data_IF_692125067993
#
_entry.id   IF_692125067993
#
_cell.length_a   1.000
_cell.length_b   1.000
_cell.length_c   1.000
_cell.angle_alpha   90.00
_cell.angle_beta   90.00
_cell.angle_gamma   90.00
#
_symmetry.space_group_name_H-M   'P 1'
#
loop_
_entity.id
_entity.type
_entity.pdbx_description
1 polymer ?
#
# COMPACT_ATOMS: atom_id res chain seq x y z
N UNK A 1 28.96 -23.93 53.49
CA UNK A 1 28.04 -22.78 53.11
C UNK A 1 26.67 -22.96 52.16
N UNK A 2 25.56 -23.51 52.13
CA UNK A 2 24.05 -24.02 50.99
C UNK A 2 24.03 -22.26 51.12
N UNK A 3 24.08 -21.98 49.88
CA UNK A 3 23.29 -20.45 49.85
C UNK A 3 21.65 -20.85 49.27
N UNK A 4 20.85 -20.76 50.34
CA UNK A 4 19.09 -20.78 50.36
C UNK A 4 18.42 -19.66 49.70
N UNK A 5 19.17 -19.03 49.61
CA UNK A 5 18.54 -17.18 48.59
C UNK A 5 18.81 -17.76 46.91
N UNK A 6 19.93 -18.26 46.94
CA UNK A 6 20.46 -18.52 45.34
C UNK A 6 19.34 -18.69 44.79
N UNK A 7 18.73 -19.93 44.80
CA UNK A 7 17.74 -20.63 44.44
C UNK A 7 16.50 -20.33 44.06
N UNK A 8 16.27 -18.49 44.94
CA UNK A 8 15.04 -17.83 44.58
C UNK A 8 15.26 -16.55 43.93
N UNK A 9 16.25 -16.20 44.14
CA UNK A 9 16.42 -15.05 43.12
C UNK A 9 16.22 -14.82 41.73
N UNK A 10 16.57 -15.94 40.50
CA UNK A 10 16.65 -16.08 39.76
C UNK A 10 15.12 -16.34 39.11
N UNK A 11 14.49 -17.38 39.44
CA UNK A 11 12.96 -17.36 39.15
C UNK A 11 11.89 -16.55 39.82
N UNK A 12 12.53 -15.95 41.43
CA UNK A 12 11.71 -14.29 41.27
C UNK A 12 12.04 -12.78 40.39
N UNK A 13 13.20 -12.51 40.09
CA UNK A 13 13.94 -11.85 38.96
C UNK A 13 13.48 -11.86 38.03
N UNK A 14 13.21 -12.98 37.41
CA UNK A 14 12.29 -13.38 35.50
C UNK A 14 10.90 -13.07 36.22
N UNK A 15 10.21 -13.15 37.23
CA UNK A 15 8.82 -13.24 37.11
C UNK A 15 8.52 -11.70 37.17
N UNK A 16 9.02 -10.85 38.09
CA UNK A 16 8.98 -9.51 37.64
C UNK A 16 9.47 -8.80 37.47
N UNK A 17 10.73 -9.36 36.50
CA UNK A 17 10.91 -8.83 35.20
C UNK A 17 10.10 -8.71 33.67
N UNK A 18 9.28 -10.20 33.97
CA UNK A 18 8.81 -10.32 32.45
C UNK A 18 7.40 -10.01 33.19
N UNK A 19 6.89 -9.78 34.34
CA UNK A 19 5.54 -8.61 35.00
C UNK A 19 6.00 -7.36 34.40
N UNK A 20 6.99 -6.51 34.81
CA UNK A 20 7.22 -5.51 34.29
C UNK A 20 7.40 -5.23 32.87
N UNK A 21 8.04 -5.72 31.78
CA UNK A 21 7.65 -6.05 30.34
C UNK A 21 6.53 -6.22 29.90
N UNK A 22 5.18 -6.79 30.46
CA UNK A 22 4.07 -6.67 30.07
C UNK A 22 3.64 -5.47 30.20
N UNK A 23 3.82 -4.57 31.39
CA UNK A 23 3.17 -3.14 31.79
C UNK A 23 3.79 -2.39 30.49
N UNK A 24 4.94 -2.68 29.95
CA UNK A 24 5.64 -1.36 28.81
C UNK A 24 5.23 -2.34 27.69
N UNK A 25 4.00 -3.25 27.40
CA UNK A 25 3.68 -3.62 25.97
C UNK A 25 4.62 -4.83 25.46
N UNK A 26 5.98 -5.40 26.57
CA UNK A 26 6.83 -6.72 25.74
C UNK A 26 6.51 -8.22 26.36
N UNK A 27 6.02 -8.67 25.51
CA UNK A 27 5.22 -9.93 25.88
C UNK A 27 6.77 -11.10 25.77
N UNK A 28 7.05 -11.15 26.58
CA UNK A 28 8.91 -12.54 27.20
C UNK A 28 7.83 -13.61 26.79
N UNK A 29 8.27 -14.58 26.34
CA UNK A 29 7.67 -16.39 26.24
C UNK A 29 8.43 -17.35 27.10
N UNK A 30 9.50 -16.75 28.34
CA UNK A 30 10.37 -17.33 28.79
C UNK A 30 10.81 -16.29 29.22
N UNK A 31 11.67 -16.87 30.48
CA UNK A 31 12.95 -15.90 31.48
C UNK A 31 14.28 -16.08 30.57
N UNK A 32 14.64 -17.05 30.20
CA UNK A 32 15.76 -17.17 28.81
C UNK A 32 15.37 -16.49 27.83
N UNK A 33 14.44 -15.58 27.29
CA UNK A 33 14.27 -14.77 26.40
C UNK A 33 14.51 -13.37 26.96
N UNK A 34 14.72 -13.18 28.07
CA UNK A 34 14.47 -11.68 28.98
C UNK A 34 16.64 -11.62 29.18
N UNK A 35 16.73 -13.08 29.87
CA UNK A 35 18.06 -13.33 30.07
C UNK A 35 18.87 -12.62 28.42
N UNK A 36 18.87 -13.43 27.63
CA UNK A 36 19.55 -13.32 26.43
C UNK A 36 19.57 -11.52 25.52
N UNK A 37 18.31 -11.32 26.15
CA UNK A 37 18.00 -9.72 26.00
C UNK A 37 18.94 -8.59 26.33
N UNK A 38 19.35 -9.05 27.02
CA UNK A 38 21.20 -8.15 27.73
C UNK A 38 21.76 -8.46 26.17
N UNK A 39 22.38 -9.39 25.74
CA UNK A 39 23.26 -9.93 25.55
C UNK A 39 23.26 -10.14 23.86
N UNK A 40 22.12 -9.03 23.78
CA UNK A 40 22.10 -8.65 21.81
C UNK A 40 22.94 -7.41 21.65
N UNK A 41 23.26 -7.91 20.24
CA UNK A 41 24.15 -6.29 19.65
C UNK A 41 24.07 -5.85 18.55
N UNK A 42 22.91 -6.82 17.58
CA UNK A 42 22.55 -6.59 16.58
C UNK A 42 21.02 -7.04 16.49
N UNK A 43 20.20 -5.77 15.85
CA UNK A 43 18.25 -5.89 15.75
C UNK A 43 18.40 -5.71 14.17
N UNK A 44 18.13 -7.32 13.68
CA UNK A 44 17.38 -7.05 12.47
C UNK A 44 16.05 -6.92 12.63
N UNK A 45 15.21 -5.73 12.55
CA UNK A 45 14.06 -5.47 11.43
C UNK A 45 13.47 -6.27 10.73
N UNK A 46 12.31 -6.94 10.52
CA UNK A 46 11.70 -6.76 9.12
C UNK A 46 10.92 -5.59 8.96
N UNK A 47 10.85 -5.21 7.77
CA UNK A 47 10.08 -4.12 6.84
C UNK A 47 8.65 -4.24 7.25
N UNK A 48 7.72 -5.04 6.96
CA UNK A 48 6.56 -4.91 6.58
C UNK A 48 5.55 -5.56 7.49
N UNK A 49 4.85 -4.73 8.18
CA UNK A 49 4.01 -5.05 9.43
C UNK A 49 5.03 -5.42 10.63
N UNK A 50 6.36 -4.68 11.04
CA UNK A 50 7.31 -4.15 12.17
C UNK A 50 7.77 -2.76 12.27
N UNK A 51 8.17 -2.27 10.80
CA UNK A 51 8.55 -0.84 10.69
C UNK A 51 7.46 -0.45 10.26
N UNK A 52 6.62 -1.01 9.34
CA UNK A 52 5.27 -0.47 8.67
C UNK A 52 4.09 -0.90 8.96
N UNK A 53 3.08 0.01 8.81
CA UNK A 53 1.91 -0.26 9.76
C UNK A 53 1.26 -1.81 9.10
N UNK A 54 1.68 -1.89 8.14
CA UNK A 54 1.25 -3.04 6.71
C UNK A 54 -0.03 -3.28 6.10
N UNK A 55 -0.16 -1.37 5.97
CA UNK A 55 -1.29 -1.21 5.21
C UNK A 55 -1.04 -0.24 4.47
N UNK A 56 -1.01 -0.69 2.78
CA UNK A 56 -0.02 0.28 2.39
C UNK A 56 -1.23 1.61 1.80
N UNK A 57 -1.25 2.62 1.33
CA UNK A 57 -1.53 4.01 1.13
C UNK A 57 -1.14 4.71 0.15
N UNK A 58 -2.15 5.62 -0.90
CA UNK A 58 -1.73 6.43 -1.74
C UNK A 58 -1.23 7.56 -1.49
N UNK A 59 0.24 7.31 -1.81
CA UNK A 59 1.22 8.88 -1.52
C UNK A 59 1.25 10.10 -2.57
N UNK A 60 1.30 9.71 -3.71
CA UNK A 60 1.12 10.58 -4.87
C UNK A 60 -0.16 10.41 -6.07
N UNK A 61 -0.67 10.99 -6.22
CA UNK A 61 -1.79 10.99 -7.63
C UNK A 61 -0.58 11.57 -8.59
N UNK A 62 -0.31 11.50 -9.93
CA UNK A 62 0.20 12.34 -10.75
C UNK A 62 -0.34 12.04 -12.26
N UNK A 63 -1.30 13.12 -12.91
CA UNK A 63 -1.72 13.22 -13.93
C UNK A 63 -0.76 13.87 -14.96
N UNK A 64 -0.81 12.81 -16.39
CA UNK A 64 0.11 13.52 -17.68
C UNK A 64 -0.83 15.10 -17.70
N UNK A 65 -0.19 15.96 -17.72
CA UNK A 65 -0.76 16.70 -18.54
C UNK A 65 -0.42 16.79 -20.02
N UNK A 66 -1.28 17.57 -21.07
CA UNK A 66 -1.48 16.78 -22.26
C UNK A 66 -0.29 17.61 -22.90
N UNK A 67 0.88 18.24 -22.51
CA UNK A 67 1.69 19.10 -22.90
C UNK A 67 3.54 18.35 -22.99
N UNK A 68 3.61 17.31 -23.10
CA UNK A 68 4.41 16.40 -23.06
C UNK A 68 4.09 15.53 -24.84
N UNK A 69 4.66 16.52 -26.10
CA UNK A 69 4.83 15.75 -26.90
C UNK A 69 4.04 15.47 -28.48
N UNK A 70 3.89 16.20 -29.40
CA UNK A 70 2.88 15.80 -29.96
C UNK A 70 3.52 14.72 -30.91
N UNK A 71 2.55 13.33 -31.36
CA UNK A 71 2.54 11.92 -31.77
C UNK A 71 1.84 11.24 -31.64
N UNK A 72 1.32 10.47 -32.44
CA UNK A 72 0.01 9.24 -32.56
C UNK A 72 -0.74 9.10 -32.01
N UNK A 73 -2.37 9.36 -32.10
CA UNK A 73 -3.31 9.15 -31.36
C UNK A 73 -3.78 7.58 -31.36
N UNK A 74 -5.20 7.29 -30.50
CA UNK A 74 -5.92 6.70 -30.60
C UNK A 74 -7.05 7.24 -29.89
N UNK A 75 -8.65 7.84 -30.41
CA UNK A 75 -9.49 8.19 -30.03
C UNK A 75 -10.35 8.01 -29.23
N UNK A 76 -10.76 8.35 -28.11
CA UNK A 76 -12.58 8.55 -27.93
C UNK A 76 -12.77 9.18 -26.75
N UNK A 77 -13.17 10.61 -26.92
CA UNK A 77 -14.12 11.12 -25.51
C UNK A 77 -13.26 11.56 -24.56
N UNK A 78 -12.25 12.30 -24.99
CA UNK A 78 -11.83 13.59 -24.11
C UNK A 78 -12.48 14.66 -24.00
N UNK A 79 -13.68 14.78 -23.70
CA UNK A 79 -14.51 15.86 -22.83
C UNK A 79 -13.66 16.32 -21.69
N UNK A 80 -13.10 17.61 -21.55
CA UNK A 80 -12.43 18.54 -20.95
C UNK A 80 -10.96 18.02 -19.74
N UNK A 81 -9.90 18.41 -20.72
CA UNK A 81 -8.68 18.61 -19.63
C UNK A 81 -8.50 19.66 -19.49
N UNK A 82 -10.24 20.83 -19.65
CA UNK A 82 -10.05 22.05 -18.80
C UNK A 82 -10.33 21.81 -17.42
N UNK A 83 -9.33 22.16 -17.02
CA UNK A 83 -9.76 21.58 -15.41
C UNK A 83 -8.51 22.07 -14.50
N UNK A 84 -8.36 22.63 -13.39
CA UNK A 84 -7.05 22.58 -12.85
C UNK A 84 -6.72 21.21 -12.03
N UNK A 85 -5.44 21.25 -11.97
CA UNK A 85 -4.80 20.05 -11.57
C UNK A 85 -5.47 19.24 -10.62
N UNK A 86 -6.29 20.16 -9.52
CA UNK A 86 -6.40 18.97 -8.42
C UNK A 86 -7.69 18.61 -9.15
N UNK A 87 -8.59 19.10 -9.92
CA UNK A 87 -9.67 18.61 -10.80
C UNK A 87 -9.37 17.30 -11.72
N UNK A 88 -8.29 17.40 -12.24
CA UNK A 88 -7.90 15.81 -13.05
C UNK A 88 -7.48 14.82 -11.99
N UNK A 89 -6.51 15.60 -10.95
CA UNK A 89 -6.37 14.50 -10.07
C UNK A 89 -7.27 13.19 -9.53
N UNK A 90 -8.72 14.43 -8.94
CA UNK A 90 -9.55 14.19 -8.10
C UNK A 90 -10.46 13.21 -9.28
N UNK A 91 -10.49 13.36 -10.64
CA UNK A 91 -11.24 12.50 -11.72
C UNK A 91 -10.43 11.26 -11.82
N UNK A 92 -8.73 10.90 -11.77
CA UNK A 92 -8.29 9.82 -12.66
C UNK A 92 -8.24 9.06 -10.97
N UNK A 93 -8.36 9.61 -9.76
CA UNK A 93 -8.61 9.08 -8.37
C UNK A 93 -10.25 8.51 -8.63
N UNK A 94 -10.86 8.97 -8.89
CA UNK A 94 -12.40 8.40 -9.43
C UNK A 94 -12.23 7.62 -10.54
N UNK A 95 -11.74 7.45 -11.13
CA UNK A 95 -12.04 6.33 -11.90
C UNK A 95 -11.46 5.06 -11.96
N UNK A 96 -9.90 5.70 -11.22
CA UNK A 96 -9.16 4.29 -10.61
C UNK A 96 -9.73 3.37 -9.39
N UNK A 97 -10.19 4.43 -8.75
CA UNK A 97 -11.17 3.71 -7.29
C UNK A 97 -13.00 2.85 -7.74
N UNK A 98 -12.92 3.48 -9.01
CA UNK A 98 -14.22 2.52 -9.73
C UNK A 98 -14.04 1.18 -10.08
N UNK A 99 -12.36 1.11 -10.90
CA UNK A 99 -12.30 -0.38 -11.30
C UNK A 99 -11.89 -1.31 -10.47
N UNK A 100 -11.11 -0.52 -9.10
CA UNK A 100 -10.57 -1.13 -7.98
C UNK A 100 -11.49 -1.71 -7.04
N UNK A 101 -12.46 -1.19 -6.93
CA UNK A 101 -13.68 -1.21 -6.08
C UNK A 101 -14.42 -3.09 -6.21
N UNK A 102 -13.56 -3.55 -7.11
CA UNK A 102 -14.17 -4.89 -7.51
C UNK A 102 -12.75 -5.97 -7.23
N UNK A 103 -11.66 -5.17 -7.05
CA UNK A 103 -10.49 -5.95 -6.49
C UNK A 103 -10.48 -6.45 -5.29
N UNK A 104 -9.56 -7.54 -4.61
CA UNK A 104 -9.02 -7.85 -3.55
C UNK A 104 -7.53 -7.20 -3.11
N UNK A 105 -7.05 -6.82 -3.74
CA UNK A 105 -6.02 -6.61 -3.47
C UNK A 105 -5.89 -5.50 -2.38
N UNK A 106 -4.87 -5.60 -1.53
CA UNK A 106 -4.36 -4.49 -0.89
C UNK A 106 -4.33 -2.91 -1.06
N UNK A 107 -3.78 -3.41 -2.20
CA UNK A 107 -3.02 -1.78 -3.30
C UNK A 107 -4.28 -1.20 -3.54
N UNK A 108 -5.65 -1.99 -4.34
CA UNK A 108 -6.89 -1.72 -4.70
C UNK A 108 -7.75 -0.89 -3.38
N UNK A 109 -7.44 -1.87 -2.38
CA UNK A 109 -8.16 -1.01 -1.12
C UNK A 109 -7.39 0.33 -0.83
N UNK A 110 -6.49 0.14 -0.81
CA UNK A 110 -5.78 1.89 -0.70
C UNK A 110 -6.06 2.78 -1.65
N UNK A 111 -6.17 2.53 -2.72
CA UNK A 111 -6.69 3.45 -3.71
C UNK A 111 -8.68 4.18 -3.54
N UNK A 112 -9.50 3.06 -3.49
CA UNK A 112 -10.96 3.18 -2.81
C UNK A 112 -10.82 3.99 -1.73
N UNK A 113 -10.14 3.58 -0.65
CA UNK A 113 -10.07 4.17 0.49
C UNK A 113 -9.82 5.57 0.65
N UNK A 114 -8.62 6.31 -0.35
CA UNK A 114 -8.05 7.47 -0.66
C UNK A 114 -9.55 8.15 -0.94
N UNK A 115 -10.21 7.37 -2.09
CA UNK A 115 -11.28 7.94 -3.02
C UNK A 115 -12.44 8.60 -1.79
N UNK A 116 -12.72 7.52 -0.66
CA UNK A 116 -13.72 7.77 -0.06
C UNK A 116 -13.22 9.08 1.08
N UNK A 117 -12.14 8.86 1.65
CA UNK A 117 -11.55 9.92 2.27
C UNK A 117 -11.78 11.26 1.81
N UNK A 118 -11.48 11.39 0.29
CA UNK A 118 -11.84 12.27 -0.51
C UNK A 118 -12.89 13.28 -0.18
N UNK A 119 -14.37 11.76 -0.40
CA UNK A 119 -15.32 12.40 -0.53
C UNK A 119 -16.06 12.19 -2.16
N UNK A 120 -15.42 11.32 -2.42
CA UNK A 120 -15.11 11.07 -4.12
C UNK A 120 -16.01 10.20 -4.04
N UNK A 121 -17.50 10.56 -5.13
CA UNK A 121 -18.49 9.80 -5.76
C UNK A 121 -18.00 8.68 -6.17
N UNK A 122 -17.58 7.45 -6.33
CA UNK A 122 -17.29 5.99 -6.69
C UNK A 122 -18.19 5.63 -7.97
N UNK A 123 -18.29 5.57 -9.31
CA UNK A 123 -19.24 4.92 -10.45
C UNK A 123 -19.09 3.49 -10.12
N UNK A 124 -19.77 2.70 -10.65
CA UNK A 124 -19.78 1.15 -10.86
C UNK A 124 -18.79 1.16 -12.20
N UNK A 125 -18.21 -0.12 -11.99
CA UNK A 125 -17.61 -0.57 -13.49
C UNK A 125 -17.89 -1.73 -13.80
N UNK A 126 -18.55 -1.88 -14.98
CA UNK A 126 -18.81 -3.30 -15.80
C UNK A 126 -17.88 -3.82 -16.34
N UNK A 127 -18.05 -4.99 -16.85
CA UNK A 127 -17.09 -5.83 -17.50
C UNK A 127 -15.39 -6.05 -16.73
N UNK A 128 -15.32 -6.60 -15.55
CA UNK A 128 -14.25 -6.27 -14.74
C UNK A 128 -13.39 -7.88 -14.94
N UNK A 129 -12.31 -7.50 -15.71
CA UNK A 129 -11.55 -8.90 -15.59
C UNK A 129 -10.09 -8.05 -14.87
N UNK A 130 -9.78 -9.45 -14.55
CA UNK A 130 -8.04 -9.55 -13.73
C UNK A 130 -6.97 -9.84 -14.41
N UNK A 131 -5.86 -9.23 -14.79
CA UNK A 131 -4.84 -10.27 -15.48
C UNK A 131 -4.07 -10.33 -14.61
N UNK A 132 -3.65 -11.54 -14.25
CA UNK A 132 -2.36 -12.09 -13.33
C UNK A 132 -1.28 -11.24 -13.76
N UNK A 133 -0.31 -10.76 -12.56
CA UNK A 133 0.71 -10.32 -12.78
C UNK A 133 0.94 -9.26 -13.80
N UNK A 134 -0.04 -8.72 -14.15
CA UNK A 134 0.09 -7.06 -15.33
C UNK A 134 -1.35 -6.41 -14.72
N UNK A 135 -2.07 -6.42 -14.12
CA UNK A 135 -3.01 -5.54 -13.31
C UNK A 135 -4.61 -6.15 -13.69
N UNK A 136 -5.35 -4.85 -13.95
CA UNK A 136 -6.96 -5.22 -14.34
C UNK A 136 -7.39 -3.82 -15.37
N UNK A 137 -8.42 -4.80 -16.21
CA UNK A 137 -9.34 -3.74 -16.96
C UNK A 137 -10.77 -4.05 -16.44
N UNK A 138 -10.99 -2.38 -16.57
CA UNK A 138 -12.92 -2.72 -16.54
C UNK A 138 -13.57 -1.15 -17.40
N UNK A 139 -14.48 -1.20 -17.84
CA UNK A 139 -15.33 -0.53 -18.38
C UNK A 139 -15.96 0.61 -17.21
N UNK A 140 -15.55 1.77 -17.06
CA UNK A 140 -16.48 2.87 -16.52
C UNK A 140 -16.69 4.00 -17.01
N UNK A 141 -18.21 4.06 -17.05
CA UNK A 141 -18.60 5.55 -18.12
C UNK A 141 -18.90 5.25 -19.47
N UNK A 142 -18.98 3.88 -19.76
CA UNK A 142 -18.47 3.72 -20.84
C UNK A 142 -17.30 3.49 -21.73
N UNK A 143 -16.03 4.29 -20.77
CA UNK A 143 -14.49 3.64 -21.23
C UNK A 143 -13.94 2.82 -20.73
N UNK A 144 -13.44 2.20 -21.53
CA UNK A 144 -11.98 1.03 -20.88
C UNK A 144 -10.97 1.94 -20.12
N UNK A 145 -11.14 1.05 -19.19
CA UNK A 145 -10.23 1.76 -18.44
C UNK A 145 -9.03 0.39 -17.82
N UNK A 146 -7.64 0.41 -18.04
CA UNK A 146 -6.56 -0.30 -17.36
C UNK A 146 -6.05 0.07 -16.46
N UNK A 147 -5.26 -0.54 -15.50
CA UNK A 147 -4.60 -0.30 -14.32
C UNK A 147 -3.63 -1.44 -14.46
N UNK A 148 -2.76 -1.25 -13.78
CA UNK A 148 -1.35 -2.03 -14.05
C UNK A 148 0.07 -1.72 -13.95
N UNK A 149 0.84 -2.54 -14.52
CA UNK A 149 2.39 -2.33 -14.59
C UNK A 149 2.81 -2.25 -15.59
N UNK A 150 4.30 -1.78 -16.49
CA UNK A 150 4.33 -1.84 -17.87
C UNK A 150 4.13 -2.69 -18.78
N UNK A 151 4.38 -3.73 -18.37
CA UNK A 151 3.73 -4.49 -19.61
C UNK A 151 2.57 -4.84 -19.80
N UNK A 152 1.62 -4.34 -19.11
CA UNK A 152 -0.18 -4.42 -19.57
C UNK A 152 0.34 -3.21 -20.52
N UNK A 153 0.61 -2.22 -19.89
CA UNK A 153 0.80 -0.63 -21.19
C UNK A 153 1.33 -1.42 -22.35
N UNK A 154 2.44 -1.54 -22.43
CA UNK A 154 2.83 -2.55 -23.85
C UNK A 154 2.00 -3.27 -24.55
N UNK A 155 1.32 -4.26 -23.79
CA UNK A 155 0.83 -5.09 -24.18
C UNK A 155 -0.57 -4.58 -25.41
N UNK A 156 -0.94 -3.71 -24.46
CA UNK A 156 -1.96 -2.33 -25.18
C UNK A 156 -1.55 -1.29 -26.47
N UNK A 157 -0.23 -1.44 -26.12
CA UNK A 157 0.33 -0.40 -27.13
C UNK A 157 -0.35 1.19 -26.59
N UNK A 158 0.15 1.02 -25.62
CA UNK A 158 0.41 2.43 -24.77
C UNK A 158 1.74 2.79 -24.57
N UNK A 159 1.90 3.87 -24.61
CA UNK A 159 3.42 4.99 -24.55
C UNK A 159 3.41 5.15 -22.94
N UNK A 160 4.00 4.74 -22.37
CA UNK A 160 4.62 5.02 -20.54
C UNK A 160 5.33 5.69 -20.30
N UNK A 161 6.37 6.20 -21.69
CA UNK A 161 7.63 7.07 -21.29
C UNK A 161 7.52 7.97 -20.66
N UNK A 162 6.63 8.72 -20.91
CA UNK A 162 6.41 10.45 -20.01
C UNK A 162 6.27 9.99 -18.31
N UNK A 163 5.87 8.62 -17.65
CA UNK A 163 6.14 8.49 -16.23
C UNK A 163 7.42 7.81 -15.66
N UNK A 164 8.16 7.33 -16.71
CA UNK A 164 9.78 6.58 -16.85
C UNK A 164 10.40 7.34 -15.94
N UNK A 165 10.53 8.46 -16.10
CA UNK A 165 12.13 9.65 -15.75
C UNK A 165 12.48 9.99 -13.97
N UNK A 166 11.17 9.02 -13.35
CA UNK A 166 11.13 10.36 -11.71
C UNK A 166 11.13 8.84 -11.46
N UNK A 167 12.50 8.38 -10.56
CA UNK A 167 12.59 7.32 -9.61
C UNK A 167 13.52 8.05 -8.70
#
# INVERSE_FOLDING_TARGET
>A
ACPCALGLATPTAIMVGTGKGAENGILFKGGEHLERAHSLTAIILDKTGTITKGEPQVTDVRVCGADAGAGAGAGAGAEGCAGTDADAEGRLLRLAAAVEKNSEHPLAQAIVIKARDNGITIPEATSFEALPGYGVAAVVEGQTLLIGNTRLMESKGIAAEAFQEQR
#
